data_IF_962524784633
#
_entry.id   IF_962524784633
#
_cell.length_a   1.000
_cell.length_b   1.000
_cell.length_c   1.000
_cell.angle_alpha   90.00
_cell.angle_beta   90.00
_cell.angle_gamma   90.00
#
_symmetry.space_group_name_H-M   'P 1'
#
loop_
_entity.id
_entity.type
_entity.pdbx_description
1 polymer ?
#
# COMPACT_ATOMS: atom_id res chain seq x y z
N UNK A 1 7.21 -10.14 29.64
CA UNK A 1 6.74 -9.58 28.12
C UNK A 1 5.45 -9.84 27.81
N UNK A 2 4.80 -9.00 26.81
CA UNK A 2 3.32 -9.16 26.28
C UNK A 2 3.76 -9.99 25.44
N UNK A 3 2.91 -10.54 24.71
CA UNK A 3 2.63 -11.96 24.05
C UNK A 3 2.88 -10.64 22.41
N UNK A 4 3.51 -11.18 21.38
CA UNK A 4 4.07 -11.22 20.13
C UNK A 4 3.64 -11.82 19.24
N UNK A 5 2.42 -11.71 18.44
CA UNK A 5 2.42 -12.53 17.34
C UNK A 5 3.47 -11.93 15.99
N UNK A 6 3.97 -13.53 15.13
CA UNK A 6 4.93 -12.80 14.13
C UNK A 6 4.09 -13.80 12.51
N UNK A 7 3.91 -12.90 12.05
CA UNK A 7 3.58 -13.04 10.69
C UNK A 7 3.89 -12.82 9.30
N UNK A 8 4.29 -13.85 8.68
CA UNK A 8 4.75 -13.95 6.81
C UNK A 8 3.63 -14.08 6.30
N UNK A 9 4.29 -12.96 5.01
CA UNK A 9 3.19 -13.82 3.52
C UNK A 9 3.49 -14.60 3.04
N UNK A 10 2.23 -14.80 2.24
CA UNK A 10 2.81 -16.00 1.12
C UNK A 10 3.87 -16.15 0.39
N UNK A 11 3.96 -17.55 -0.59
CA UNK A 11 5.10 -17.26 -1.30
C UNK A 11 5.14 -16.68 -2.54
N UNK A 12 5.98 -15.77 -2.75
CA UNK A 12 6.87 -14.29 -3.24
C UNK A 12 7.46 -15.00 -4.76
N UNK A 13 7.34 -14.85 -5.68
CA UNK A 13 8.14 -14.72 -7.20
C UNK A 13 8.40 -13.75 -7.60
N UNK A 14 10.13 -13.31 -7.85
CA UNK A 14 10.72 -12.21 -7.98
C UNK A 14 11.48 -11.75 -9.19
N UNK A 15 11.17 -11.21 -10.21
CA UNK A 15 12.09 -11.25 -10.53
C UNK A 15 11.97 -10.38 -12.66
N UNK A 16 12.94 -9.94 -13.12
CA UNK A 16 12.09 -10.05 -14.60
C UNK A 16 11.67 -11.12 -15.48
N UNK A 17 10.76 -11.05 -15.68
CA UNK A 17 9.79 -12.02 -16.68
C UNK A 17 9.45 -12.72 -15.30
N UNK A 18 8.95 -12.77 -14.23
CA UNK A 18 8.08 -13.53 -12.98
C UNK A 18 6.98 -13.93 -13.29
N UNK A 19 5.96 -12.86 -14.35
CA UNK A 19 4.67 -13.10 -14.98
C UNK A 19 4.85 -14.32 -15.85
N UNK A 20 5.64 -15.18 -16.67
CA UNK A 20 5.57 -15.92 -17.73
C UNK A 20 5.17 -17.13 -16.62
N UNK A 21 5.74 -17.11 -15.57
CA UNK A 21 5.20 -18.80 -14.69
C UNK A 21 4.12 -18.28 -13.91
N UNK A 22 3.19 -17.61 -14.26
CA UNK A 22 1.20 -17.07 -13.70
C UNK A 22 0.97 -18.78 -14.22
N UNK A 23 0.46 -19.15 -15.43
CA UNK A 23 -0.30 -20.26 -15.89
C UNK A 23 0.23 -21.30 -14.96
N UNK A 24 1.20 -21.41 -15.08
CA UNK A 24 2.08 -23.05 -14.24
C UNK A 24 1.62 -22.98 -13.16
N UNK A 25 1.77 -21.83 -12.46
CA UNK A 25 1.69 -21.03 -11.02
C UNK A 25 0.32 -21.50 -10.58
N UNK A 26 -0.86 -21.02 -11.50
CA UNK A 26 -2.16 -20.64 -11.54
C UNK A 26 -2.60 -22.58 -11.15
N UNK A 27 -2.28 -23.01 -12.33
CA UNK A 27 -2.84 -23.85 -12.35
C UNK A 27 -2.47 -25.23 -10.59
N UNK A 28 -1.25 -25.19 -10.51
CA UNK A 28 -0.48 -25.78 -8.88
C UNK A 28 -1.76 -25.25 -7.84
N UNK A 29 -2.37 -23.95 -7.88
CA UNK A 29 -3.15 -23.57 -7.05
C UNK A 29 -4.57 -24.12 -7.24
N UNK A 30 -4.79 -24.60 -8.56
CA UNK A 30 -5.88 -24.86 -8.88
C UNK A 30 -7.41 -23.54 -10.09
N UNK A 31 -6.30 -22.90 -10.32
CA UNK A 31 -6.93 -21.82 -11.11
C UNK A 31 -6.40 -22.49 -12.18
N UNK A 32 -7.72 -22.54 -12.94
CA UNK A 32 -7.86 -22.86 -14.70
C UNK A 32 -8.98 -21.94 -15.10
N UNK A 33 -9.60 -20.91 -14.68
CA UNK A 33 -10.84 -19.82 -15.25
C UNK A 33 -10.60 -18.59 -14.31
N UNK A 34 -9.39 -18.05 -14.72
CA UNK A 34 -8.95 -17.13 -13.33
C UNK A 34 -10.13 -15.57 -14.36
N UNK A 35 -10.48 -14.99 -13.00
CA UNK A 35 -10.92 -13.23 -13.19
C UNK A 35 -9.74 -12.21 -13.15
N UNK A 36 -9.35 -12.07 -13.87
CA UNK A 36 -8.08 -10.69 -13.99
C UNK A 36 -9.03 -9.78 -13.37
N UNK A 37 -8.79 -8.89 -12.42
CA UNK A 37 -9.62 -8.22 -11.45
C UNK A 37 -8.53 -6.81 -11.68
N UNK A 38 -8.26 -5.40 -12.65
CA UNK A 38 -7.67 -4.63 -12.55
C UNK A 38 -8.61 -3.14 -12.88
N UNK A 39 -8.23 -2.36 -13.13
CA UNK A 39 -8.85 -1.02 -13.70
C UNK A 39 -8.49 -0.56 -15.11
N UNK A 40 -9.56 0.44 -15.44
CA UNK A 40 -9.58 0.28 -16.87
C UNK A 40 -8.36 1.17 -17.42
N UNK A 41 -7.57 1.79 -16.59
CA UNK A 41 -6.62 2.59 -17.06
C UNK A 41 -5.25 1.59 -17.72
N UNK A 42 -5.24 0.71 -17.27
CA UNK A 42 -4.40 -0.72 -17.18
C UNK A 42 -4.38 -1.09 -18.51
N UNK A 43 -5.82 -1.12 -19.23
CA UNK A 43 -6.19 -2.35 -20.25
C UNK A 43 -5.54 -2.03 -21.71
N UNK A 44 -4.35 -0.54 -21.55
CA UNK A 44 -3.95 -0.54 -22.69
C UNK A 44 -2.31 -0.16 -22.66
N UNK A 45 -2.14 -0.70 -21.43
CA UNK A 45 -0.75 -0.59 -21.10
C UNK A 45 -0.30 -1.75 -21.98
N UNK A 46 1.27 -1.94 -21.31
CA UNK A 46 2.63 -3.17 -21.78
C UNK A 46 2.18 -3.76 -20.85
N UNK A 47 1.88 -3.56 -19.41
CA UNK A 47 1.94 -4.46 -18.88
C UNK A 47 0.77 -5.37 -18.65
N UNK A 48 -0.23 -4.71 -19.30
CA UNK A 48 -1.81 -5.77 -19.43
C UNK A 48 -1.32 -6.55 -20.74
N UNK A 49 -0.71 -6.03 -21.56
CA UNK A 49 -0.34 -7.12 -23.05
C UNK A 49 0.58 -8.14 -22.24
N UNK A 50 1.56 -7.90 -21.30
CA UNK A 50 2.23 -8.60 -21.07
C UNK A 50 1.38 -9.95 -20.01
N UNK A 51 0.90 -9.64 -19.19
CA UNK A 51 -0.24 -10.30 -18.81
C UNK A 51 -1.46 -10.93 -19.45
N UNK A 52 -1.42 -10.22 -20.73
CA UNK A 52 -2.63 -10.95 -21.47
C UNK A 52 -1.76 -12.65 -22.63
N UNK A 53 -0.63 -11.91 -22.67
CA UNK A 53 0.56 -12.90 -23.31
C UNK A 53 0.65 -13.81 -22.66
N UNK A 54 0.60 -13.75 -21.33
CA UNK A 54 1.17 -14.73 -20.66
C UNK A 54 0.04 -15.99 -20.57
N UNK A 55 -1.12 -15.16 -20.25
CA UNK A 55 -2.62 -16.49 -20.29
C UNK A 55 -3.12 -16.53 -21.64
N UNK A 56 -2.55 -16.56 -22.42
CA UNK A 56 -3.24 -16.77 -23.82
C UNK A 56 -4.05 -15.68 -24.46
N UNK A 57 -3.49 -14.18 -25.26
CA UNK A 57 -4.64 -13.05 -25.58
C UNK A 57 -5.54 -13.52 -25.85
N UNK A 58 -5.74 -14.81 -27.31
CA UNK A 58 -6.69 -15.35 -27.65
C UNK A 58 -7.72 -15.81 -27.28
N UNK A 59 -7.66 -16.37 -26.02
CA UNK A 59 -8.40 -17.22 -24.50
C UNK A 59 -8.81 -15.98 -24.03
N UNK A 60 -8.87 -15.34 -24.13
CA UNK A 60 -9.57 -13.80 -23.60
C UNK A 60 -11.07 -14.22 -23.90
N UNK A 61 -11.31 -14.06 -22.66
CA UNK A 61 -13.78 -14.64 -22.63
C UNK A 61 -14.00 -15.39 -22.94
N UNK A 62 -12.50 -16.36 -22.96
CA UNK A 62 -12.96 -18.05 -22.99
C UNK A 62 -12.73 -18.79 -21.87
N UNK A 63 -11.31 -18.50 -21.46
CA UNK A 63 -10.32 -19.41 -20.38
C UNK A 63 -9.97 -18.37 -19.52
N UNK A 64 -9.88 -17.47 -19.66
CA UNK A 64 -9.90 -16.44 -18.42
C UNK A 64 -10.52 -14.80 -18.96
N UNK A 65 -11.33 -14.43 -18.25
CA UNK A 65 -12.20 -13.14 -17.79
C UNK A 65 -11.14 -11.61 -17.52
N UNK A 66 -11.86 -10.28 -17.51
CA UNK A 66 -11.27 -9.61 -17.05
C UNK A 66 -12.69 -8.76 -16.46
N UNK A 67 -12.52 -8.30 -15.13
CA UNK A 67 -12.98 -7.00 -14.83
C UNK A 67 -12.42 -5.80 -14.48
N UNK A 68 -12.74 -4.57 -15.09
CA UNK A 68 -11.71 -3.59 -15.36
C UNK A 68 -12.46 -2.49 -14.58
N UNK A 69 -13.85 -2.28 -13.94
CA UNK A 69 -14.31 -1.62 -13.39
C UNK A 69 -13.88 -1.10 -12.32
N UNK A 70 -12.61 -0.58 -11.83
CA UNK A 70 -11.99 -0.99 -10.59
C UNK A 70 -11.41 0.84 -10.45
N UNK A 71 -12.18 1.76 -9.88
CA UNK A 71 -11.81 3.06 -9.54
C UNK A 71 -10.67 3.13 -8.43
N UNK A 72 -10.25 4.01 -8.46
CA UNK A 72 -8.58 4.41 -7.57
C UNK A 72 -8.87 4.50 -6.44
N UNK A 73 -9.97 4.80 -6.10
CA UNK A 73 -10.83 4.82 -3.97
C UNK A 73 -11.38 3.89 -4.78
N UNK A 74 -11.22 2.33 -4.29
CA UNK A 74 -12.11 1.64 -4.91
C UNK A 74 -13.33 1.59 -3.69
N UNK A 75 -15.08 1.24 -4.01
CA UNK A 75 -16.05 1.14 -3.44
C UNK A 75 -17.02 0.02 -3.40
N UNK A 76 -17.62 -0.48 -2.77
CA UNK A 76 -18.27 -1.52 -2.46
C UNK A 76 -18.82 -2.10 -3.49
N UNK A 77 -19.45 -1.49 -4.42
CA UNK A 77 -20.04 -1.26 -5.88
C UNK A 77 -18.77 -2.16 -6.47
N UNK A 78 -18.02 -1.68 -6.99
CA UNK A 78 -16.58 -2.39 -7.58
C UNK A 78 -16.27 -4.00 -7.03
N UNK A 79 -16.34 -4.25 -5.37
CA UNK A 79 -16.71 -5.04 -5.41
C UNK A 79 -17.68 -6.36 -5.39
N UNK A 80 -18.75 -5.96 -5.71
CA UNK A 80 -19.98 -6.35 -5.81
C UNK A 80 -19.47 -6.67 -7.35
N UNK A 81 -19.56 -6.08 -8.30
CA UNK A 81 -19.58 -6.46 -9.54
C UNK A 81 -18.88 -7.00 -9.88
N UNK A 82 -16.92 -6.72 -9.54
CA UNK A 82 -16.18 -8.17 -9.74
C UNK A 82 -16.87 -9.15 -9.14
N UNK A 83 -17.36 -9.45 -8.35
CA UNK A 83 -17.86 -10.91 -7.89
C UNK A 83 -18.99 -11.50 -8.69
N UNK A 84 -19.50 -10.66 -8.74
CA UNK A 84 -21.10 -10.66 -10.18
C UNK A 84 -20.23 -11.51 -11.53
N UNK A 85 -18.93 -10.72 -11.74
CA UNK A 85 -18.47 -11.73 -13.17
C UNK A 85 -18.02 -12.32 -12.84
N UNK A 86 -17.24 -13.23 -11.77
CA UNK A 86 -16.76 -13.95 -10.93
C UNK A 86 -17.74 -14.88 -11.24
N UNK A 87 -18.54 -15.07 -10.65
CA UNK A 87 -20.03 -16.10 -10.82
C UNK A 87 -20.19 -16.04 -12.03
N UNK A 88 -20.63 -15.44 -12.91
CA UNK A 88 -21.15 -15.15 -14.44
C UNK A 88 -19.77 -16.03 -15.35
N UNK A 89 -19.14 -15.92 -15.44
CA UNK A 89 -17.78 -16.33 -15.76
C UNK A 89 -17.72 -17.73 -15.19
N UNK A 90 -18.19 -18.65 -14.36
CA UNK A 90 -17.71 -19.61 -13.81
C UNK A 90 -16.43 -19.46 -13.44
N UNK A 91 -15.64 -18.66 -12.84
CA UNK A 91 -14.64 -18.14 -12.40
C UNK A 91 -13.96 -19.61 -11.36
N UNK A 92 -13.18 -19.76 -11.32
CA UNK A 92 -12.33 -21.00 -10.14
C UNK A 92 -11.35 -19.68 -9.28
N UNK A 93 -10.78 -18.86 -9.98
CA UNK A 93 -9.95 -18.12 -9.00
C UNK A 93 -9.64 -16.72 -9.64
N UNK A 94 -8.85 -15.98 -8.56
CA UNK A 94 -8.68 -14.22 -8.88
C UNK A 94 -7.36 -14.00 -9.15
N UNK A 95 -7.10 -13.49 -10.37
CA UNK A 95 -5.59 -12.77 -10.33
C UNK A 95 -5.95 -11.46 -10.31
N UNK A 96 -5.68 -10.61 -9.48
CA UNK A 96 -5.30 -9.35 -8.66
C UNK A 96 -4.32 -8.71 -9.42
N UNK A 97 -4.18 -8.12 -10.76
CA UNK A 97 -3.59 -7.21 -11.46
C UNK A 97 -3.77 -5.76 -11.14
N UNK A 98 -2.75 -5.12 -10.77
CA UNK A 98 -2.81 -3.63 -10.57
C UNK A 98 -2.04 -2.72 -9.72
N UNK A 99 -2.37 -1.58 -9.24
CA UNK A 99 -2.22 -1.28 -8.06
C UNK A 99 -2.84 -1.31 -7.13
N UNK A 100 -3.00 -1.05 -5.60
CA UNK A 100 -3.54 -1.53 -4.45
C UNK A 100 -5.22 -1.55 -4.51
N UNK A 101 -5.81 -0.58 -4.88
CA UNK A 101 -7.19 -0.71 -5.38
C UNK A 101 -7.76 -2.28 -6.02
N UNK A 102 -6.96 -2.19 -7.28
CA UNK A 102 -7.12 -3.54 -7.97
C UNK A 102 -7.16 -4.63 -7.45
N UNK A 103 -5.85 -4.47 -6.41
CA UNK A 103 -5.53 -5.61 -5.10
C UNK A 103 -6.45 -5.60 -4.35
N UNK A 104 -6.87 -4.89 -3.89
CA UNK A 104 -7.99 -4.70 -3.41
C UNK A 104 -9.54 -5.49 -2.84
N UNK A 105 -9.80 -4.78 -4.14
CA UNK A 105 -10.97 -5.47 -5.00
C UNK A 105 -10.96 -7.02 -5.24
N UNK A 106 -9.76 -7.11 -5.79
CA UNK A 106 -9.77 -8.57 -6.01
C UNK A 106 -9.55 -9.73 -4.84
N UNK A 107 -9.27 -8.82 -4.11
CA UNK A 107 -9.16 -10.02 -2.55
C UNK A 107 -10.86 -9.67 -2.19
N UNK A 108 -11.20 -8.34 -2.11
CA UNK A 108 -12.64 -8.90 -1.50
C UNK A 108 -13.42 -9.08 -1.94
N UNK A 109 -13.26 -9.42 -3.47
CA UNK A 109 -14.41 -10.13 -4.59
C UNK A 109 -14.53 -11.32 -3.90
N UNK A 110 -13.85 -12.09 -3.66
CA UNK A 110 -13.75 -13.55 -3.26
C UNK A 110 -14.94 -13.73 -2.03
N UNK A 111 -14.74 -12.76 -0.93
CA UNK A 111 -16.07 -12.89 0.08
C UNK A 111 -17.32 -12.75 -0.31
N UNK A 112 -17.49 -11.88 -1.45
CA UNK A 112 -18.73 -11.65 -1.90
C UNK A 112 -19.39 -13.26 -2.63
N UNK A 113 -18.10 -13.40 -3.43
CA UNK A 113 -18.26 -15.27 -4.49
C UNK A 113 -18.46 -16.21 -3.23
N UNK A 114 -18.32 -16.07 -1.86
CA UNK A 114 -18.37 -17.32 -0.88
C UNK A 114 -19.81 -17.08 -0.14
N UNK A 115 -19.72 -15.31 -0.06
CA UNK A 115 -21.24 -15.19 1.02
C UNK A 115 -21.87 -13.71 -0.05
N UNK A 116 -22.73 -13.87 -1.23
CA UNK A 116 -23.17 -13.35 -2.14
C UNK A 116 -23.96 -12.10 -1.16
N UNK A 117 -24.66 -12.66 0.37
CA UNK A 117 -25.19 -11.38 0.72
C UNK A 117 -24.71 -10.63 2.04
N UNK A 118 -23.20 -10.23 1.93
CA UNK A 118 -22.24 -9.79 3.07
C UNK A 118 -22.70 -8.27 3.16
N UNK A 119 -22.62 -8.14 4.20
CA UNK A 119 -23.13 -6.37 3.82
C UNK A 119 -21.84 -6.05 5.11
N UNK A 120 -20.67 -5.51 4.41
CA UNK A 120 -19.55 -5.20 4.74
C UNK A 120 -19.28 -4.52 5.70
N UNK A 121 -20.26 -3.53 6.56
CA UNK A 121 -20.50 -3.22 7.75
C UNK A 121 -20.67 -3.86 8.77
N UNK A 122 -20.80 -4.91 8.51
CA UNK A 122 -20.97 -6.43 9.29
C UNK A 122 -19.80 -7.50 9.34
N UNK A 123 -18.67 -7.29 8.15
CA UNK A 123 -17.59 -7.95 8.42
C UNK A 123 -17.05 -8.74 9.07
N UNK A 124 -17.04 -7.79 10.32
CA UNK A 124 -17.10 -8.85 11.21
C UNK A 124 -17.32 -9.60 12.47
N UNK A 125 -18.72 -9.75 12.02
CA UNK A 125 -19.67 -10.14 12.75
C UNK A 125 -19.69 -11.73 12.25
N UNK A 126 -19.15 -12.34 11.07
CA UNK A 126 -18.32 -13.22 10.17
C UNK A 126 -16.89 -14.15 10.95
N UNK A 127 -16.64 -15.46 11.35
CA UNK A 127 -15.41 -15.70 11.98
C UNK A 127 -15.37 -16.67 10.83
N UNK A 128 -15.97 -17.23 9.93
CA UNK A 128 -15.34 -18.56 9.37
C UNK A 128 -15.37 -17.88 7.66
N UNK A 129 -13.96 -17.74 7.29
CA UNK A 129 -13.46 -17.18 5.98
C UNK A 129 -12.91 -18.33 5.28
N UNK A 130 -12.65 -19.54 5.84
CA UNK A 130 -12.21 -20.50 5.08
C UNK A 130 -12.68 -21.03 3.73
N UNK A 131 -11.57 -21.47 2.72
CA UNK A 131 -12.25 -21.51 1.56
C UNK A 131 -12.44 -20.64 0.38
N UNK A 132 -11.76 -19.55 0.73
CA UNK A 132 -12.31 -18.85 -0.04
C UNK A 132 -11.28 -18.76 -1.30
N UNK A 133 -12.11 -18.56 -2.49
CA UNK A 133 -11.58 -18.96 -4.19
C UNK A 133 -10.31 -18.48 -4.04
N UNK A 134 -8.90 -19.49 -4.60
CA UNK A 134 -7.78 -18.69 -4.73
C UNK A 134 -7.06 -17.93 -5.27
N UNK A 135 -6.33 -16.73 -4.56
CA UNK A 135 -5.94 -15.23 -5.33
C UNK A 135 -4.67 -15.15 -5.75
N UNK A 136 -4.01 -15.06 -6.82
CA UNK A 136 -2.80 -14.48 -7.09
C UNK A 136 -2.51 -12.82 -7.58
N UNK A 137 -2.03 -12.67 -6.79
CA UNK A 137 -1.92 -10.80 -6.67
C UNK A 137 -0.38 -10.65 -7.45
N UNK A 138 -0.38 -9.56 -8.30
CA UNK A 138 0.44 -8.98 -9.36
C UNK A 138 0.23 -7.21 -9.29
N UNK A 139 1.35 -6.89 -8.29
CA UNK A 139 1.42 -5.24 -8.30
C UNK A 139 2.33 -5.08 -9.62
N UNK A 140 1.30 -3.45 -10.21
CA UNK A 140 1.66 -3.10 -11.20
C UNK A 140 2.67 -1.49 -10.21
N UNK A 141 2.75 -1.13 -9.51
CA UNK A 141 3.28 -0.25 -8.79
C UNK A 141 3.67 -0.67 -7.01
N UNK A 142 4.83 0.23 -6.92
CA UNK A 142 5.49 -0.24 -5.66
C UNK A 142 5.00 1.12 -4.62
N UNK A 143 4.18 0.67 -3.43
CA UNK A 143 3.89 1.30 -3.13
C UNK A 143 3.15 1.00 -1.20
N UNK A 144 1.64 0.40 -1.95
CA UNK A 144 0.75 -0.25 -0.96
C UNK A 144 1.04 -1.17 -0.18
N UNK A 145 1.46 -1.88 -0.98
CA UNK A 145 1.98 -3.98 -0.49
C UNK A 145 1.40 -4.84 -0.36
N UNK A 146 -0.26 -4.47 -1.22
CA UNK A 146 -1.76 -4.65 -0.67
C UNK A 146 -1.42 -6.15 -1.20
N UNK A 147 -0.44 -6.25 -2.05
CA UNK A 147 -0.58 -7.92 -2.68
C UNK A 147 0.29 -8.72 -1.49
N UNK A 148 0.97 -8.13 -0.32
CA UNK A 148 1.16 -9.28 1.07
C UNK A 148 0.83 -8.76 2.25
N UNK A 149 -0.61 -7.77 1.87
CA UNK A 149 -1.40 -7.91 2.28
C UNK A 149 -2.62 -8.40 3.29
N UNK A 150 -3.20 -8.55 4.64
CA UNK A 150 -4.46 -9.52 4.93
C UNK A 150 -5.55 -8.62 4.87
N UNK A 151 -5.26 -7.79 4.48
CA UNK A 151 -6.34 -6.21 4.18
C UNK A 151 -6.91 -6.35 2.75
N UNK A 152 -8.37 -5.71 2.75
CA UNK A 152 -8.48 -4.77 1.43
C UNK A 152 -9.16 -3.57 2.87
N UNK A 153 -9.03 -2.46 1.64
CA UNK A 153 -9.35 -1.14 2.46
C UNK A 153 -10.12 -1.04 0.71
N UNK A 154 -11.86 -0.58 1.35
CA UNK A 154 -13.04 -0.66 0.52
C UNK A 154 -13.54 1.08 0.95
N UNK A 155 -14.65 1.81 0.44
CA UNK A 155 -15.30 2.83 0.22
C UNK A 155 -16.07 2.28 0.67
N UNK A 156 -17.46 2.34 1.62
CA UNK A 156 -18.59 1.76 1.79
C UNK A 156 -19.74 3.12 1.13
N UNK A 157 -21.01 2.02 0.21
CA UNK A 157 -21.01 3.11 -1.03
C UNK A 157 -22.18 3.43 0.24
N UNK A 158 -22.83 3.41 1.27
CA UNK A 158 -24.06 4.28 2.29
C UNK A 158 -23.33 5.10 2.87
N UNK A 159 -22.11 4.90 3.70
CA UNK A 159 -21.60 5.97 4.19
C UNK A 159 -20.70 6.61 3.84
N UNK A 160 -19.99 6.17 2.72
CA UNK A 160 -18.86 6.68 1.91
C UNK A 160 -17.29 7.05 3.01
N UNK A 161 -18.14 5.96 4.26
CA UNK A 161 -16.11 5.88 4.70
C UNK A 161 -15.59 4.33 4.05
N UNK A 162 -14.35 4.25 4.41
CA UNK A 162 -13.14 3.65 3.96
C UNK A 162 -13.29 2.37 5.37
N UNK A 163 -13.74 1.31 5.01
CA UNK A 163 -13.89 -0.21 5.53
C UNK A 163 -12.41 -0.92 5.24
N UNK A 164 -12.10 -1.21 6.49
CA UNK A 164 -10.53 -2.05 6.44
C UNK A 164 -11.45 -3.26 6.73
N UNK A 165 -11.14 -4.29 5.71
CA UNK A 165 -11.74 -5.60 5.80
C UNK A 165 -9.91 -6.30 6.24
N UNK A 166 -10.08 -7.19 7.14
CA UNK A 166 -9.03 -7.97 7.48
C UNK A 166 -9.30 -9.32 8.12
N UNK A 167 -8.69 -10.02 7.17
CA UNK A 167 -8.44 -11.32 7.87
C UNK A 167 -7.49 -12.24 7.36
N UNK A 168 -6.49 -12.75 7.59
CA UNK A 168 -5.94 -14.30 7.36
C UNK A 168 -6.12 -14.55 6.19
N UNK A 169 -7.11 -15.20 5.58
CA UNK A 169 -7.85 -15.39 4.34
C UNK A 169 -7.96 -14.48 3.21
N UNK A 170 -7.95 -13.41 3.16
CA UNK A 170 -7.81 -12.30 2.60
C UNK A 170 -6.48 -12.29 1.53
N UNK A 171 -5.71 -12.96 2.44
CA UNK A 171 -3.94 -13.24 2.13
C UNK A 171 -4.03 -14.03 0.26
N UNK A 172 -3.20 -13.39 -0.55
CA UNK A 172 -3.03 -14.16 -1.76
C UNK A 172 -2.36 -15.25 -1.60
N UNK A 173 -2.48 -16.41 -2.03
CA UNK A 173 -1.57 -17.42 -1.77
C UNK A 173 -0.40 -17.38 -3.15
N UNK A 174 -0.50 -16.64 -3.72
CA UNK A 174 0.87 -16.55 -4.32
C UNK A 174 0.90 -14.65 -4.74
N UNK A 175 2.09 -14.18 -4.67
CA UNK A 175 2.75 -13.11 -5.22
C UNK A 175 3.43 -12.85 -6.32
N UNK A 176 3.52 -12.66 -7.41
CA UNK A 176 4.11 -12.26 -8.76
C UNK A 176 4.74 -10.31 -8.36
N UNK A 177 6.12 -10.23 -8.30
CA UNK A 177 6.94 -9.08 -8.64
C UNK A 177 7.44 -9.29 -9.22
N UNK A 178 6.84 -8.83 -10.54
CA UNK A 178 7.49 -8.25 -12.21
C UNK A 178 8.17 -7.09 -11.96
N UNK A 179 9.27 -6.60 -12.32
CA UNK A 179 9.34 -5.04 -12.50
C UNK A 179 8.95 -4.33 -13.48
N UNK A 180 9.18 -5.61 -14.97
CA UNK A 180 8.69 -5.05 -15.68
C UNK A 180 7.27 -4.47 -16.01
N UNK A 181 6.26 -4.87 -14.84
CA UNK A 181 5.14 -4.36 -15.22
C UNK A 181 4.37 -3.17 -14.47
N UNK A 182 6.19 -2.45 -13.85
CA UNK A 182 6.10 -1.38 -13.01
C UNK A 182 6.46 -0.46 -14.12
N UNK A 183 7.27 -0.34 -15.17
CA UNK A 183 7.93 0.10 -16.23
C UNK A 183 7.46 0.93 -16.45
N UNK A 184 6.35 1.02 -16.75
CA UNK A 184 4.98 2.27 -17.40
C UNK A 184 4.68 3.22 -16.74
N UNK A 185 4.58 3.26 -15.32
CA UNK A 185 4.27 4.06 -14.28
C UNK A 185 5.10 5.55 -14.63
N UNK A 186 4.29 6.52 -14.46
CA UNK A 186 4.92 8.08 -14.53
C UNK A 186 5.66 8.27 -13.44
N UNK A 187 6.82 8.96 -13.87
CA UNK A 187 7.48 9.62 -12.51
C UNK A 187 6.68 10.00 -11.50
N UNK A 188 6.05 10.90 -11.57
CA UNK A 188 5.39 11.50 -10.32
C UNK A 188 4.37 10.19 -9.37
N UNK A 189 4.00 9.36 -10.65
CA UNK A 189 3.56 8.16 -9.39
C UNK A 189 4.14 7.83 -9.14
N UNK A 190 5.41 7.26 -9.65
CA UNK A 190 6.14 6.00 -8.98
C UNK A 190 7.04 6.83 -7.71
N UNK A 191 7.07 8.26 -7.99
CA UNK A 191 7.65 8.91 -6.65
C UNK A 191 6.41 8.84 -5.35
N UNK A 192 5.36 9.07 -5.77
CA UNK A 192 4.25 9.25 -4.54
C UNK A 192 3.99 7.74 -4.11
N UNK A 193 3.86 7.03 -4.32
CA UNK A 193 4.31 5.33 -4.32
C UNK A 193 5.01 5.09 -3.68
N UNK A 194 6.23 5.73 -3.88
CA UNK A 194 7.29 5.04 -3.27
C UNK A 194 7.53 5.79 -1.83
N UNK A 195 7.03 7.02 -1.61
CA UNK A 195 6.89 7.62 -0.45
C UNK A 195 6.14 7.05 0.65
N UNK A 196 4.95 6.11 -0.31
CA UNK A 196 3.90 5.87 0.55
C UNK A 196 4.86 4.03 1.22
N UNK A 197 5.67 3.42 0.38
CA UNK A 197 6.47 2.84 0.90
C UNK A 197 7.55 2.95 1.88
N UNK A 198 7.96 4.08 2.06
CA UNK A 198 8.79 4.35 2.61
C UNK A 198 8.14 5.50 3.98
N UNK A 199 7.18 5.87 4.05
CA UNK A 199 6.30 5.84 5.05
C UNK A 199 5.44 4.45 5.57
N UNK A 200 5.21 3.48 5.21
CA UNK A 200 5.18 2.56 6.25
C UNK A 200 6.16 1.97 6.72
N UNK A 201 7.06 1.98 5.91
CA UNK A 201 8.77 1.37 6.76
C UNK A 201 9.06 2.01 7.81
N UNK A 202 8.87 3.95 7.87
CA UNK A 202 9.43 4.73 8.68
C UNK A 202 8.19 4.57 10.56
N UNK A 203 6.90 4.34 9.82
CA UNK A 203 5.63 4.56 11.04
C UNK A 203 5.59 3.01 11.63
N UNK A 204 6.00 1.86 10.71
CA UNK A 204 5.75 0.62 11.36
C UNK A 204 7.15 0.65 12.29
N UNK A 205 8.93 0.90 11.68
CA UNK A 205 9.94 0.67 12.72
C UNK A 205 9.63 1.85 13.88
N UNK A 206 9.44 2.95 13.79
CA UNK A 206 8.88 3.48 15.18
C UNK A 206 7.89 2.92 15.84
N UNK A 207 6.97 2.28 15.41
CA UNK A 207 6.02 2.19 16.70
C UNK A 207 6.60 0.72 17.74
N UNK A 208 6.09 1.54 18.92
CA UNK A 208 6.33 0.71 19.95
C UNK A 208 5.88 -1.06 20.39
N UNK A 209 5.54 -1.67 19.62
CA UNK A 209 5.50 -2.80 19.64
C UNK A 209 6.80 -3.69 19.48
N UNK A 210 6.97 -4.51 20.53
CA UNK A 210 7.91 -5.34 20.21
C UNK A 210 8.47 -6.55 18.78
N UNK A 211 8.53 -6.11 17.66
CA UNK A 211 8.42 -6.78 16.68
C UNK A 211 9.92 -6.78 15.94
N UNK A 212 11.50 -7.61 16.33
CA UNK A 212 12.55 -7.05 15.75
C UNK A 212 12.34 -7.41 14.44
N UNK A 213 11.95 -8.38 13.96
CA UNK A 213 11.73 -9.12 12.80
C UNK A 213 11.12 -7.87 11.55
N UNK A 214 10.27 -7.24 11.76
CA UNK A 214 9.67 -5.95 10.87
C UNK A 214 10.39 -5.11 11.07
N UNK A 215 11.05 -4.85 12.48
CA UNK A 215 12.33 -3.74 12.78
C UNK A 215 13.30 -4.04 11.81
N UNK A 216 13.83 -5.14 11.46
CA UNK A 216 14.77 -5.62 10.58
C UNK A 216 13.97 -5.47 8.97
N UNK A 217 13.04 -5.90 8.70
CA UNK A 217 12.46 -5.40 7.50
C UNK A 217 12.18 -4.10 7.53
N UNK A 218 11.89 -3.17 8.09
CA UNK A 218 11.70 -1.50 7.90
C UNK A 218 12.35 -1.14 7.53
N UNK A 219 13.65 -1.04 8.29
CA UNK A 219 14.94 -0.82 8.08
C UNK A 219 16.02 -0.63 6.39
N UNK A 220 15.96 -2.26 6.19
CA UNK A 220 16.16 -2.79 4.69
C UNK A 220 15.30 -2.20 4.10
N UNK A 221 13.71 -2.11 4.09
CA UNK A 221 12.89 -1.54 3.01
C UNK A 221 13.42 0.08 2.90
N UNK A 222 13.17 0.97 3.89
CA UNK A 222 13.98 1.92 3.77
C UNK A 222 15.34 2.82 2.58
N UNK A 223 16.28 1.43 3.61
CA UNK A 223 17.60 1.48 2.49
C UNK A 223 17.39 1.07 1.03
N UNK A 224 16.58 0.28 0.76
CA UNK A 224 16.66 0.01 -0.96
C UNK A 224 15.36 0.86 -0.88
N UNK A 225 14.71 1.27 -0.72
CA UNK A 225 13.83 2.79 -0.85
C UNK A 225 14.62 4.19 -1.78
N UNK A 226 15.44 4.48 -0.58
CA UNK A 226 16.38 5.35 -0.62
C UNK A 226 17.83 5.33 -1.89
N UNK A 227 17.85 4.44 -1.97
CA UNK A 227 18.79 4.03 -3.24
C UNK A 227 18.25 3.88 -4.39
N UNK A 228 17.07 3.23 -4.66
CA UNK A 228 16.04 3.19 -6.06
C UNK A 228 15.13 3.83 -6.27
N UNK A 229 14.42 4.58 -5.73
CA UNK A 229 13.48 4.95 -6.03
C UNK A 229 13.41 6.75 -6.48
N UNK A 230 14.51 7.48 -6.24
CA UNK A 230 15.38 7.98 -7.39
C UNK A 230 15.85 7.68 -8.78
N UNK A 231 16.14 6.76 -8.92
CA UNK A 231 16.70 6.00 -10.16
C UNK A 231 15.41 5.70 -10.90
N UNK A 232 14.28 4.96 -9.91
CA UNK A 232 13.14 4.58 -10.59
C UNK A 232 12.57 5.49 -11.26
N UNK A 233 12.39 6.87 -10.70
CA UNK A 233 11.77 8.31 -11.19
C UNK A 233 12.59 8.65 -12.60
N UNK A 234 14.31 8.59 -12.39
CA UNK A 234 14.94 9.33 -13.16
C UNK A 234 14.88 8.61 -14.63
N UNK A 235 14.22 7.24 -14.38
CA UNK A 235 14.49 5.93 -15.62
C UNK A 235 13.69 4.96 -15.40
N UNK A 236 12.10 5.26 -16.18
CA UNK A 236 11.49 4.01 -15.62
C UNK A 236 11.44 2.78 -16.14
N UNK A 237 12.78 2.66 -17.15
CA UNK A 237 13.11 1.72 -17.56
C UNK A 237 14.21 0.96 -16.72
N UNK A 238 14.81 1.70 -15.79
CA UNK A 238 15.74 1.04 -14.77
C UNK A 238 14.90 -0.31 -14.19
N UNK A 239 15.00 -1.54 -14.46
CA UNK A 239 13.94 -2.86 -14.03
C UNK A 239 15.08 -2.88 -12.93
N UNK A 240 15.89 -2.58 -12.18
CA UNK A 240 16.93 -3.54 -10.59
C UNK A 240 16.29 -2.35 -10.36
N UNK A 241 16.00 -0.73 -10.25
CA UNK A 241 15.48 -0.14 -9.59
C UNK A 241 14.16 -0.23 -9.29
N UNK A 242 13.03 -0.67 -10.40
CA UNK A 242 11.51 -0.85 -10.05
C UNK A 242 11.47 -2.45 -9.38
N UNK A 243 12.85 -3.34 -9.19
CA UNK A 243 12.79 -4.41 -8.28
C UNK A 243 13.07 -4.15 -7.17
N UNK A 244 13.93 -3.45 -6.84
CA UNK A 244 13.91 -2.77 -5.34
C UNK A 244 12.91 -2.18 -4.60
N UNK A 245 11.82 -1.70 -5.53
CA UNK A 245 11.09 -0.99 -5.03
C UNK A 245 9.81 -1.38 -4.99
N UNK A 246 9.61 -2.90 -5.58
CA UNK A 246 8.36 -4.12 -5.33
C UNK A 246 8.90 -4.47 -4.27
N UNK A 247 10.12 -5.01 -3.92
CA UNK A 247 10.56 -5.66 -2.81
C UNK A 247 10.56 -4.76 -1.72
N UNK A 248 11.30 -3.06 -1.72
CA UNK A 248 10.44 -2.42 -0.33
C UNK A 248 8.99 -2.06 0.13
N UNK A 249 8.51 -2.05 -0.95
CA UNK A 249 7.16 -1.80 -1.04
C UNK A 249 6.47 -2.79 0.04
N UNK A 250 6.83 -4.54 -0.48
CA UNK A 250 6.42 -5.39 -0.06
C UNK A 250 6.85 -5.45 2.04
N UNK A 251 8.15 -4.68 1.92
CA UNK A 251 8.96 -4.97 3.02
C UNK A 251 7.88 -4.31 4.52
N UNK A 252 7.44 -3.05 3.96
CA UNK A 252 6.99 -2.13 4.29
C UNK A 252 5.43 -2.51 4.28
N UNK A 253 5.06 -3.26 3.73
CA UNK A 253 3.42 -3.89 4.08
C UNK A 253 3.77 -5.00 4.96
N UNK A 254 4.96 -5.99 4.62
CA UNK A 254 4.88 -6.86 5.99
C UNK A 254 5.43 -6.14 7.21
N UNK A 255 5.97 -5.58 7.44
CA UNK A 255 6.50 -4.74 8.50
C UNK A 255 5.51 -3.69 9.20
N UNK A 256 4.39 -3.01 8.62
CA UNK A 256 3.31 -2.47 9.62
C UNK A 256 1.97 -3.79 9.92
N UNK A 257 2.52 -4.91 10.18
CA UNK A 257 2.13 -6.33 10.86
C UNK A 257 1.95 -5.27 12.47
N UNK A 258 3.14 -4.42 12.76
CA UNK A 258 3.31 -3.78 13.71
C UNK A 258 2.40 -2.52 13.99
N UNK A 259 1.34 -2.15 13.16
CA UNK A 259 0.95 -0.57 13.05
C UNK A 259 1.33 0.18 12.04
N UNK A 260 0.95 1.69 11.73
CA UNK A 260 1.53 2.24 11.57
C UNK A 260 1.12 3.81 12.52
N UNK A 261 1.35 5.31 11.93
CA UNK A 261 1.48 6.31 13.29
C UNK A 261 1.00 7.28 12.45
N UNK A 262 0.63 8.68 12.91
CA UNK A 262 0.34 10.21 12.94
C UNK A 262 0.08 9.85 11.27
N UNK A 263 1.26 9.93 10.45
CA UNK A 263 1.44 10.75 9.01
C UNK A 263 0.27 9.67 8.43
N UNK A 264 0.11 7.96 8.70
CA UNK A 264 -0.88 7.89 7.83
C UNK A 264 -2.29 7.65 8.28
N UNK A 265 -2.53 8.28 9.33
CA UNK A 265 -3.79 8.90 10.35
C UNK A 265 -4.12 10.52 9.69
N UNK A 266 -3.15 11.64 9.13
CA UNK A 266 -3.07 12.60 8.38
C UNK A 266 -3.56 12.59 6.74
N UNK A 267 -2.85 10.93 6.44
CA UNK A 267 -3.13 11.00 5.17
C UNK A 267 -4.26 10.45 4.55
N UNK A 268 -4.95 9.70 5.00
CA UNK A 268 -5.96 9.37 5.28
C UNK A 268 -7.44 10.13 5.02
N UNK A 269 -7.54 10.50 5.54
CA UNK A 269 -8.69 11.75 5.51
C UNK A 269 -8.54 12.78 4.07
N UNK A 270 -7.32 13.45 4.01
CA UNK A 270 -7.28 13.83 2.59
C UNK A 270 -7.66 13.15 1.60
N UNK A 271 -7.36 11.98 1.21
CA UNK A 271 -7.96 11.04 0.32
C UNK A 271 -9.24 10.79 0.18
N UNK A 272 -9.98 11.06 1.40
CA UNK A 272 -11.46 10.25 1.51
C UNK A 272 -11.89 11.64 0.93
N UNK A 273 -11.61 13.01 1.72
CA UNK A 273 -12.14 14.61 1.49
C UNK A 273 -11.76 15.23 0.23
N UNK A 274 -10.31 15.03 0.42
CA UNK A 274 -9.34 16.08 -1.01
C UNK A 274 -9.20 15.21 -2.37
N UNK A 275 -9.74 13.95 -2.03
CA UNK A 275 -9.46 13.13 -3.06
C UNK A 275 -8.22 12.99 -3.92
N UNK A 276 -7.29 13.10 -2.69
CA UNK A 276 -5.68 12.94 -2.70
C UNK A 276 -5.27 11.61 -3.08
N UNK A 277 -3.96 11.76 -4.21
CA UNK A 277 -3.55 10.28 -4.10
C UNK A 277 -2.97 9.87 -2.65
N UNK A 278 -2.84 8.69 -2.19
CA UNK A 278 -2.61 8.25 -1.11
C UNK A 278 -1.14 8.61 -0.56
N UNK A 279 -0.54 7.86 -1.57
CA UNK A 279 0.79 8.10 -1.01
C UNK A 279 1.41 9.37 -1.43
N UNK A 280 0.58 10.33 -2.28
CA UNK A 280 1.05 11.82 -1.99
C UNK A 280 1.13 12.28 -0.68
N UNK A 281 -0.43 11.79 -0.23
CA UNK A 281 -0.72 12.81 1.06
C UNK A 281 0.69 12.02 2.11
N UNK A 282 0.71 10.88 2.20
CA UNK A 282 1.68 10.61 3.04
C UNK A 282 3.09 11.35 2.90
N UNK A 283 3.44 11.78 1.60
CA UNK A 283 5.09 12.31 1.39
C UNK A 283 4.66 13.75 2.04
N UNK A 284 3.12 14.25 1.81
CA UNK A 284 3.33 16.11 1.99
C UNK A 284 3.16 15.71 3.80
N UNK A 285 3.15 14.78 4.31
CA UNK A 285 2.97 14.73 5.90
C UNK A 285 3.97 14.13 6.81
N UNK A 286 4.85 13.45 6.13
CA UNK A 286 5.83 12.82 6.72
C UNK A 286 6.61 13.32 7.09
N UNK A 287 7.41 14.46 6.66
CA UNK A 287 8.20 15.50 7.48
C UNK A 287 7.59 16.16 8.66
N UNK A 288 6.81 16.87 8.37
CA UNK A 288 5.77 16.98 9.95
C UNK A 288 5.54 16.05 11.02
N UNK A 289 4.93 15.17 10.59
CA UNK A 289 4.51 13.80 11.59
C UNK A 289 6.16 13.43 12.39
N UNK A 290 7.11 13.64 11.51
CA UNK A 290 8.46 13.00 11.97
C UNK A 290 9.22 14.32 13.12
N UNK A 291 8.87 15.44 12.87
CA UNK A 291 9.30 16.72 13.83
C UNK A 291 8.16 16.63 14.76
N UNK A 292 7.21 15.90 14.89
CA UNK A 292 6.09 15.64 15.76
C UNK A 292 6.54 14.98 16.71
N UNK A 293 7.38 14.09 16.20
CA UNK A 293 7.61 12.40 17.16
C UNK A 293 8.92 12.99 18.04
N UNK A 294 9.76 13.60 17.23
CA UNK A 294 11.18 13.79 17.39
C UNK A 294 11.25 14.66 18.56
N UNK A 295 10.18 15.89 18.86
CA UNK A 295 10.04 16.70 19.45
C UNK A 295 9.65 16.25 21.05
N UNK A 296 8.76 15.23 20.99
CA UNK A 296 8.78 14.91 22.02
C UNK A 296 9.21 13.33 22.75
N UNK A 297 9.98 12.78 21.99
CA UNK A 297 10.46 11.10 21.88
C UNK A 297 12.10 12.06 21.66
N UNK A 298 13.13 11.47 21.67
CA UNK A 298 14.13 11.87 21.21
C UNK A 298 15.09 10.78 21.02
N UNK A 299 15.74 10.70 19.88
CA UNK A 299 16.42 9.89 19.33
C UNK A 299 15.55 8.28 18.72
N UNK A 300 14.52 8.43 18.15
CA UNK A 300 13.38 7.61 17.60
C UNK A 300 13.99 7.24 15.89
N UNK A 301 14.57 8.39 15.42
CA UNK A 301 15.20 8.30 13.97
C UNK A 301 16.37 7.76 13.76
N UNK A 302 17.28 8.25 15.10
CA UNK A 302 18.81 7.50 14.82
C UNK A 302 18.65 6.14 13.55
N UNK A 303 18.31 5.37 13.89
CA UNK A 303 18.34 4.06 13.18
C UNK A 303 18.08 4.50 11.80
N UNK A 304 16.58 4.71 11.62
CA UNK A 304 15.96 5.72 10.15
C UNK A 304 17.28 6.09 9.88
N UNK A 305 18.17 6.75 9.87
CA UNK A 305 18.98 7.65 9.34
C UNK A 305 20.04 7.38 8.54
N UNK A 306 20.84 5.76 9.86
CA UNK A 306 21.59 4.94 9.41
C UNK A 306 21.15 4.16 8.21
N UNK A 307 20.19 4.09 8.12
CA UNK A 307 19.43 2.64 6.93
C UNK A 307 19.76 4.20 5.87
N UNK A 308 19.78 5.48 6.13
CA UNK A 308 19.22 6.36 4.64
C UNK A 308 20.84 6.78 4.34
N UNK A 309 21.71 5.25 4.93
CA UNK A 309 23.26 6.24 4.96
C UNK A 309 24.06 6.85 5.69
N UNK A 310 23.36 7.80 6.70
CA UNK A 310 24.18 9.11 7.41
C UNK A 310 24.85 8.16 8.49
N UNK A 311 26.26 8.85 8.65
CA UNK A 311 27.22 8.46 9.81
C UNK A 311 26.69 9.47 11.34
N UNK A 312 25.79 8.87 11.81
CA UNK A 312 24.93 8.91 12.98
C UNK A 312 25.26 8.44 14.28
N UNK A 313 26.69 8.03 14.43
CA UNK A 313 27.28 7.04 15.53
C UNK A 313 27.81 7.95 16.55
N UNK A 314 28.08 9.45 16.28
CA UNK A 314 29.31 10.17 17.09
C UNK A 314 28.48 11.33 17.29
N UNK A 315 26.96 11.39 17.28
CA UNK A 315 25.97 12.46 17.55
C UNK A 315 24.91 12.42 18.66
N UNK A 316 24.35 13.18 19.21
CA UNK A 316 23.59 13.41 20.20
C UNK A 316 22.04 13.06 19.77
N UNK A 317 21.29 11.67 20.53
CA UNK A 317 19.64 11.24 19.72
C UNK A 317 19.25 12.53 19.18
N UNK A 318 19.05 13.62 19.80
CA UNK A 318 18.37 14.83 18.97
C UNK A 318 18.66 15.22 17.68
N UNK A 319 20.38 15.19 17.90
CA UNK A 319 21.68 15.68 16.37
C UNK A 319 20.55 14.57 15.68
N UNK A 320 20.80 13.54 15.92
CA UNK A 320 20.57 12.44 14.81
C UNK A 320 18.83 12.10 13.93
N UNK A 321 18.24 12.75 15.27
CA UNK A 321 16.59 12.63 14.40
C UNK A 321 16.37 14.07 13.49
N UNK A 322 17.13 15.34 13.64
CA UNK A 322 17.10 16.66 13.44
C UNK A 322 18.02 16.19 12.06
N UNK A 323 18.82 15.47 12.31
CA UNK A 323 20.05 15.30 10.74
C UNK A 323 19.41 14.17 10.02
N UNK A 324 18.32 13.12 10.51
CA UNK A 324 17.36 12.14 9.68
C UNK A 324 16.61 12.85 8.88
N UNK A 325 15.44 13.97 9.75
CA UNK A 325 14.72 14.66 9.10
C UNK A 325 14.80 15.52 8.10
N UNK A 326 16.37 16.12 8.39
CA UNK A 326 16.56 17.45 7.12
C UNK A 326 17.09 16.53 5.84
N UNK A 327 17.64 15.27 6.13
CA UNK A 327 17.65 14.31 5.10
C UNK A 327 16.79 13.73 4.15
N UNK A 328 15.35 13.49 5.05
CA UNK A 328 13.82 13.08 4.69
C UNK A 328 13.38 14.36 3.83
N UNK A 329 13.20 15.23 4.13
CA UNK A 329 13.02 16.96 3.68
C UNK A 329 13.54 17.14 2.20
N UNK A 330 14.75 16.95 2.43
CA UNK A 330 15.97 16.92 0.99
C UNK A 330 15.58 16.04 0.44
N UNK A 331 15.35 14.57 0.57
CA UNK A 331 14.96 13.60 -0.64
C UNK A 331 13.64 13.45 -1.11
N UNK A 332 12.41 13.92 -0.50
CA UNK A 332 11.10 14.21 -0.88
C UNK A 332 10.91 15.03 -2.03
N UNK A 333 12.21 16.30 -1.87
CA UNK A 333 11.84 17.40 -2.38
C UNK A 333 12.47 17.33 -3.98
N UNK A 334 13.54 16.26 -3.51
CA UNK A 334 13.98 15.90 -4.91
C UNK A 334 13.50 15.30 -5.73
N UNK A 335 12.56 14.55 -4.98
CA UNK A 335 11.59 13.71 -5.69
C UNK A 335 10.03 14.56 -6.41
N UNK A 336 10.65 15.94 -6.15
CA UNK A 336 9.30 17.04 -6.40
C UNK A 336 7.70 16.54 -5.64
N UNK A 337 8.22 16.21 -4.66
CA UNK A 337 7.09 15.77 -2.97
C UNK A 337 7.29 16.88 -1.88
N UNK A 338 7.58 18.31 -2.29
CA UNK A 338 7.69 19.16 -1.30
C UNK A 338 6.73 20.82 -1.86
N UNK A 339 6.02 19.93 -2.26
CA UNK A 339 4.62 20.78 -2.18
C UNK A 339 4.00 21.09 -1.14
N UNK A 340 2.59 21.96 -1.16
CA UNK A 340 1.61 22.55 -0.12
C UNK A 340 0.50 21.52 -0.15
N UNK A 341 -0.77 20.90 0.78
CA UNK A 341 -1.47 20.10 0.59
C UNK A 341 -2.61 20.89 -0.49
N UNK A 342 -2.41 22.52 -0.31
CA UNK A 342 -3.71 23.25 -0.86
C UNK A 342 -2.78 23.12 -2.71
N UNK A 343 -1.95 22.93 -3.44
CA UNK A 343 -1.87 22.78 -4.17
C UNK A 343 -2.20 21.54 -4.90
N UNK A 344 -2.79 20.47 -4.35
CA UNK A 344 -3.20 19.55 -4.65
C UNK A 344 -5.29 19.35 -4.29
N UNK A 345 -5.51 20.50 -3.91
CA UNK A 345 -7.09 20.28 -3.84
C UNK A 345 -7.64 20.81 -2.21
N UNK A 346 -6.67 20.73 -0.95
CA UNK A 346 -7.35 20.53 0.01
C UNK A 346 -7.47 21.68 0.50
N UNK A 347 -8.20 22.52 0.58
CA UNK A 347 -8.82 23.79 1.72
C UNK A 347 -9.01 24.07 3.01
N UNK A 348 -8.80 25.19 3.59
CA UNK A 348 -8.76 25.12 4.69
C UNK A 348 -10.28 25.31 5.79
N UNK A 349 -10.82 25.65 4.85
CA UNK A 349 -12.32 25.07 5.39
C UNK A 349 -13.24 23.77 5.53
N UNK A 350 -11.79 22.45 4.88
CA UNK A 350 -12.10 21.42 5.28
C UNK A 350 -11.31 20.47 5.88
N UNK A 351 -10.77 21.11 7.47
CA UNK A 351 -9.45 21.47 8.29
C UNK A 351 -10.62 20.63 9.65
N UNK A 352 -11.52 21.12 9.77
CA UNK A 352 -12.28 20.65 11.24
C UNK A 352 -12.73 19.48 10.75
N UNK A 353 -13.16 18.98 9.25
CA UNK A 353 -13.33 17.49 9.17
C UNK A 353 -12.54 16.72 8.80
N UNK A 354 -11.19 17.19 8.47
CA UNK A 354 -9.79 16.57 7.88
C UNK A 354 -9.81 16.22 9.44
N UNK A 355 -9.63 17.03 10.57
CA UNK A 355 -9.31 16.73 11.96
C UNK A 355 -10.30 16.02 12.69
N UNK A 356 -11.38 15.74 12.58
CA UNK A 356 -12.27 14.89 12.88
C UNK A 356 -11.93 13.27 12.43
N UNK A 357 -11.59 13.15 10.94
CA UNK A 357 -11.56 11.71 10.40
C UNK A 357 -9.81 10.90 11.01
N UNK A 358 -8.88 12.14 11.39
CA UNK A 358 -7.79 11.79 11.62
C UNK A 358 -7.77 11.37 13.20
N UNK A 359 -8.57 12.02 14.02
CA UNK A 359 -9.01 11.54 15.53
C UNK A 359 -9.51 10.02 15.70
N UNK A 360 -10.28 10.11 14.32
CA UNK A 360 -11.35 8.65 13.96
C UNK A 360 -10.10 7.46 13.66
N UNK A 361 -9.37 8.18 13.36
CA UNK A 361 -8.78 6.82 12.35
C UNK A 361 -7.87 6.46 13.16
N UNK A 362 -7.18 4.68 13.18
CA UNK A 362 -6.83 3.95 14.08
C UNK A 362 -5.46 3.62 14.00
N UNK A 363 -4.46 4.42 13.00
CA UNK A 363 -3.33 4.17 13.02
C UNK A 363 -2.12 5.27 14.07
N UNK A 364 -3.07 6.24 14.60
CA UNK A 364 -2.05 7.27 15.76
C UNK A 364 -2.51 6.52 16.83
N UNK A 365 -3.10 5.55 16.85
CA UNK A 365 -3.21 4.69 18.51
C UNK A 365 -1.96 3.98 18.44
N UNK A 366 -1.38 3.50 17.61
CA UNK A 366 -0.08 3.15 17.44
C UNK A 366 0.88 3.65 17.32
N UNK A 367 1.29 5.27 17.54
CA UNK A 367 2.25 5.86 17.35
C UNK A 367 3.11 5.74 18.61
N UNK A 368 4.26 6.21 18.05
CA UNK A 368 5.16 6.44 19.32
C UNK A 368 5.26 6.83 20.25
N UNK A 369 4.58 8.45 19.68
CA UNK A 369 3.76 9.53 21.34
C UNK A 369 2.58 9.72 20.87
N UNK A 370 1.50 9.88 22.09
CA UNK A 370 0.65 10.21 21.93
C UNK A 370 -0.38 11.10 21.10
N UNK A 371 -0.83 11.32 20.34
CA UNK A 371 -1.59 12.24 19.78
C UNK A 371 -2.69 12.58 19.61
N UNK A 372 -3.13 14.05 20.24
CA UNK A 372 -4.72 14.78 20.11
C UNK A 372 -5.17 15.15 19.18
N UNK A 373 -6.43 15.88 19.23
CA UNK A 373 -6.94 16.56 18.37
C UNK A 373 -6.54 17.95 17.71
N UNK A 374 -6.08 18.58 18.66
CA UNK A 374 -4.94 19.79 18.72
C UNK A 374 -3.87 19.00 17.75
N UNK A 375 -2.96 18.74 17.94
CA UNK A 375 -1.71 18.00 17.27
C UNK A 375 -2.12 18.10 16.12
N UNK A 376 -3.06 17.07 15.50
CA UNK A 376 -3.57 16.95 14.17
C UNK A 376 -4.00 18.45 13.49
N UNK A 377 -4.97 19.42 14.08
CA UNK A 377 -4.74 20.44 13.71
C UNK A 377 -3.70 21.73 13.37
N UNK A 378 -2.91 21.35 14.35
CA UNK A 378 -0.99 22.11 14.43
C UNK A 378 -0.47 21.45 12.60
N UNK A 379 -0.46 19.94 12.72
CA UNK A 379 -0.05 19.18 11.63
C UNK A 379 -0.31 19.42 10.11
N UNK A 380 -1.74 19.65 10.35
CA UNK A 380 -2.66 19.88 8.76
C UNK A 380 -2.56 21.67 8.33
N UNK A 381 -2.38 22.47 9.62
CA UNK A 381 -1.72 23.93 9.12
C UNK A 381 -0.41 23.89 8.90
N UNK A 382 0.32 23.37 8.97
CA UNK A 382 1.91 23.39 8.86
C UNK A 382 2.34 22.85 7.60
N UNK A 383 1.49 21.87 7.01
CA UNK A 383 1.43 21.73 5.10
C UNK A 383 0.48 21.77 4.85
N UNK A 384 -0.83 22.70 5.03
CA UNK A 384 -1.33 23.21 4.53
C UNK A 384 -1.14 24.52 3.50
#
# INVERSE_FOLDING_TARGET
>A
MNLSSFSFPTPTLFGVGAIQELPARGKRLGIQRPLVVTDGGLLNTEAFRTLAKSLGAADQGKSWFVFSGVHPNPIESDVREAAQAFVQNKCDGVIAFGGGSALDVGKAARLLVKRPGLDFAKFYDESDWSGLAPCIAIPTTAGTGSEVGRSSVITLDATHRKAVLFNPELLAKLVILDPQLTAGLPPKLTAATGADALTHCIESFTCPQFHPMCDGIALEGIRLIVEALPRACANGNDLEARGHMLVAAAMGAVAFQKDLGVVHSLAHPLSAICGMHHGLANALCLVAGMKFCAARKSGIYRRVGIACGLELQKVSDAEADQKTIAFMADFLAKLGLNTRLRDHGAKPEQLDALVAQAVDDPCHKTNVVPVAAEDFRKLYLEVL
#
